data_IF_448304936211
#
_entry.id   IF_448304936211
#
_cell.length_a   1.000
_cell.length_b   1.000
_cell.length_c   1.000
_cell.angle_alpha   90.00
_cell.angle_beta   90.00
_cell.angle_gamma   90.00
#
_symmetry.space_group_name_H-M   'P 1'
#
loop_
_entity.id
_entity.type
_entity.pdbx_description
1 polymer ?
#
# COMPACT_ATOMS: atom_id res chain seq x y z
N UNK A 1 17.27 11.56 -14.24
CA UNK A 1 16.04 10.70 -14.22
C UNK A 1 15.02 10.83 -13.35
N UNK A 2 13.72 10.47 -13.09
CA UNK A 2 12.95 10.90 -11.85
C UNK A 2 13.11 9.16 -11.22
N UNK A 3 13.81 9.44 -9.79
CA UNK A 3 13.93 8.13 -8.62
C UNK A 3 12.26 7.42 -9.11
N UNK A 4 12.21 6.40 -8.77
CA UNK A 4 10.92 5.97 -8.57
C UNK A 4 10.50 5.01 -7.04
N UNK A 5 11.58 5.92 -6.16
CA UNK A 5 11.65 5.45 -5.08
C UNK A 5 11.35 7.19 -4.28
N UNK A 6 10.16 7.31 -3.27
CA UNK A 6 10.28 8.67 -2.77
C UNK A 6 9.81 8.85 -1.71
N UNK A 7 10.55 9.53 -1.28
CA UNK A 7 9.68 9.85 0.50
C UNK A 7 8.77 10.62 0.68
N UNK A 8 7.73 9.52 1.70
CA UNK A 8 6.32 10.21 1.99
C UNK A 8 6.57 10.55 3.89
N UNK A 9 5.29 10.62 3.95
CA UNK A 9 4.93 10.74 5.32
C UNK A 9 3.74 10.66 6.13
N UNK A 10 3.71 9.94 7.16
CA UNK A 10 2.57 9.59 8.24
C UNK A 10 2.44 10.39 9.46
N UNK A 11 1.47 10.26 10.05
CA UNK A 11 1.38 10.88 11.46
C UNK A 11 0.61 9.63 12.37
N UNK A 12 0.60 9.05 13.36
CA UNK A 12 -0.14 7.67 14.26
C UNK A 12 -0.58 9.08 15.56
N UNK A 13 -2.05 8.80 15.04
CA UNK A 13 -2.87 9.80 15.93
C UNK A 13 -2.28 9.33 17.54
N UNK A 14 -2.48 8.28 17.74
CA UNK A 14 -2.78 7.99 19.22
C UNK A 14 -1.41 7.55 19.91
N UNK A 15 -0.05 7.51 19.20
CA UNK A 15 1.47 7.15 19.34
C UNK A 15 1.82 6.58 20.84
N UNK A 16 1.22 7.75 22.18
CA UNK A 16 1.79 7.55 22.92
C UNK A 16 0.60 6.15 23.41
N UNK A 17 -0.39 6.59 23.33
CA UNK A 17 -1.58 4.89 23.83
C UNK A 17 -0.90 3.82 23.04
N UNK A 18 -0.49 3.41 22.39
CA UNK A 18 0.17 2.40 21.70
C UNK A 18 1.46 2.33 22.61
N UNK A 19 2.10 2.62 22.70
CA UNK A 19 3.77 2.97 22.76
C UNK A 19 3.83 2.53 24.19
N UNK A 20 3.25 3.04 25.05
CA UNK A 20 3.34 3.98 26.65
C UNK A 20 2.24 3.30 27.51
N UNK A 21 1.21 3.13 26.97
CA UNK A 21 -0.20 2.89 27.65
C UNK A 21 -1.20 4.19 28.22
N UNK A 22 -0.60 5.20 28.18
CA UNK A 22 -1.44 6.50 28.38
C UNK A 22 -2.77 6.30 27.53
N UNK A 23 -3.21 7.48 28.31
CA UNK A 23 -5.19 7.46 27.59
C UNK A 23 -4.98 7.68 26.35
N UNK A 24 -5.86 7.27 25.24
CA UNK A 24 -6.19 7.56 23.96
C UNK A 24 -6.94 9.47 24.20
N UNK A 25 -6.19 10.47 23.24
CA UNK A 25 -6.42 11.49 23.38
C UNK A 25 -6.29 12.11 22.31
N UNK A 26 -7.26 13.42 22.09
CA UNK A 26 -6.73 13.72 20.55
C UNK A 26 -6.03 15.37 20.40
N UNK A 27 -5.44 15.22 21.63
CA UNK A 27 -4.59 16.62 21.99
C UNK A 27 -3.39 15.97 21.64
N UNK A 28 -2.63 14.79 21.68
CA UNK A 28 -1.24 14.07 21.59
C UNK A 28 -0.56 14.91 20.02
N UNK A 29 0.76 15.19 20.94
CA UNK A 29 2.07 15.85 19.25
C UNK A 29 1.54 15.21 18.26
N UNK A 30 1.66 15.61 17.10
CA UNK A 30 1.92 14.77 15.91
C UNK A 30 3.23 14.54 15.58
N UNK A 31 3.32 13.24 15.53
CA UNK A 31 4.94 12.30 15.28
C UNK A 31 5.25 12.38 13.96
N UNK A 32 5.76 13.04 13.07
CA UNK A 32 6.20 12.61 10.93
C UNK A 32 7.07 11.01 11.61
N UNK A 33 6.71 10.11 10.52
CA UNK A 33 7.30 9.10 10.36
C UNK A 33 7.49 9.39 9.01
N UNK A 34 8.50 9.21 8.46
CA UNK A 34 9.09 9.18 6.73
C UNK A 34 9.01 7.55 6.38
N UNK A 35 8.41 7.56 5.62
CA UNK A 35 8.47 6.01 4.70
C UNK A 35 8.82 5.61 3.53
N UNK A 36 9.15 4.90 2.60
CA UNK A 36 9.88 4.60 1.21
C UNK A 36 7.94 4.38 0.43
N UNK A 37 7.75 5.08 -0.48
CA UNK A 37 6.98 4.79 -1.41
C UNK A 37 7.76 4.82 -2.47
N UNK A 38 6.73 3.55 -3.53
CA UNK A 38 7.00 3.79 -4.98
C UNK A 38 6.01 4.66 -5.86
N UNK A 39 6.95 5.76 -6.73
CA UNK A 39 6.44 6.61 -7.56
C UNK A 39 5.26 6.25 -8.47
N UNK A 40 4.15 7.21 -8.60
CA UNK A 40 3.50 7.07 -9.71
C UNK A 40 4.15 6.50 -10.79
N UNK A 41 3.28 5.64 -11.91
CA UNK A 41 4.01 5.93 -13.14
C UNK A 41 4.79 4.47 -13.18
N UNK A 42 5.83 4.12 -11.68
CA UNK A 42 6.70 2.99 -11.89
C UNK A 42 5.79 1.58 -12.66
N UNK A 43 6.34 0.85 -13.79
CA UNK A 43 5.86 -0.17 -14.20
C UNK A 43 6.63 -1.48 -13.57
N UNK A 44 5.11 -2.44 -13.36
CA UNK A 44 5.48 -3.60 -12.69
C UNK A 44 5.27 -5.22 -13.46
N UNK A 45 5.92 -6.09 -13.54
CA UNK A 45 5.57 -7.54 -14.10
C UNK A 45 5.02 -8.30 -13.10
N UNK A 46 3.90 -8.77 -13.29
CA UNK A 46 3.28 -9.85 -12.82
C UNK A 46 3.50 -11.11 -13.34
N UNK A 47 3.60 -12.15 -13.02
CA UNK A 47 3.59 -13.57 -13.84
C UNK A 47 2.61 -14.15 -12.95
N UNK A 48 1.76 -14.83 -13.79
CA UNK A 48 0.95 -16.25 -13.70
C UNK A 48 1.55 -17.33 -14.01
N UNK A 49 1.20 -18.55 -13.11
CA UNK A 49 1.29 -19.93 -14.36
C UNK A 49 0.68 -21.02 -13.39
N UNK A 50 -0.13 -21.75 -14.28
CA UNK A 50 -0.89 -22.97 -13.85
C UNK A 50 -0.55 -23.91 -15.14
N UNK A 51 -0.78 -25.32 -14.99
CA UNK A 51 -0.57 -26.31 -15.69
C UNK A 51 -1.78 -26.60 -16.14
N UNK A 52 -3.24 -25.64 -15.75
CA UNK A 52 -4.25 -25.10 -16.04
C UNK A 52 -4.81 -23.96 -16.94
N UNK A 53 -4.86 -24.39 -18.20
CA UNK A 53 -5.15 -22.93 -19.08
C UNK A 53 -6.28 -22.13 -18.16
N UNK A 54 -7.12 -22.75 -18.19
CA UNK A 54 -9.11 -22.18 -17.24
C UNK A 54 -8.21 -21.51 -16.24
N UNK A 55 -7.50 -22.08 -15.02
CA UNK A 55 -7.16 -21.06 -14.01
C UNK A 55 -6.14 -19.93 -14.52
N UNK A 56 -5.21 -20.16 -15.27
CA UNK A 56 -4.43 -18.86 -15.26
C UNK A 56 -5.26 -17.59 -15.75
N UNK A 57 -6.02 -18.38 -16.89
CA UNK A 57 -7.00 -17.62 -17.56
C UNK A 57 -7.95 -16.41 -16.05
N UNK A 58 -8.36 -17.25 -15.50
CA UNK A 58 -9.63 -17.02 -14.34
C UNK A 58 -8.48 -16.35 -13.27
N UNK A 59 -7.22 -16.48 -12.81
CA UNK A 59 -6.32 -15.99 -12.23
C UNK A 59 -5.77 -14.56 -12.54
N UNK A 60 -5.45 -14.32 -14.02
CA UNK A 60 -5.29 -13.21 -14.63
C UNK A 60 -6.59 -12.09 -14.81
N UNK A 61 -8.01 -12.42 -14.74
CA UNK A 61 -8.93 -11.60 -14.48
C UNK A 61 -9.01 -10.89 -12.85
N UNK A 62 -9.03 -11.82 -12.28
CA UNK A 62 -9.05 -11.55 -10.77
C UNK A 62 -7.81 -10.69 -10.17
N UNK A 63 -6.63 -11.20 -10.35
CA UNK A 63 -5.35 -10.36 -10.51
C UNK A 63 -5.92 -8.97 -10.82
N UNK A 64 -6.25 -8.28 -12.06
CA UNK A 64 -6.81 -7.43 -12.92
C UNK A 64 -7.24 -6.21 -12.10
N UNK A 65 -8.67 -7.32 -11.46
CA UNK A 65 -9.68 -6.59 -10.92
C UNK A 65 -9.29 -6.16 -9.20
N UNK A 66 -8.39 -6.71 -8.79
CA UNK A 66 -7.90 -6.84 -7.51
C UNK A 66 -6.91 -5.65 -7.37
N UNK A 67 -5.82 -5.22 -8.51
CA UNK A 67 -4.82 -4.51 -8.11
C UNK A 67 -5.22 -3.13 -8.32
N UNK A 68 -6.87 -2.96 -9.12
CA UNK A 68 -7.11 -2.34 -9.69
C UNK A 68 -8.30 -1.70 -8.81
N UNK A 69 -8.96 -2.25 -7.67
CA UNK A 69 -10.36 -2.15 -6.95
C UNK A 69 -9.74 -2.41 -5.93
N UNK A 70 -9.28 -2.92 -4.78
CA UNK A 70 -8.96 -3.66 -3.40
C UNK A 70 -6.88 -2.63 -3.87
N UNK A 71 -6.41 -3.00 -4.60
CA UNK A 71 -5.02 -2.27 -4.31
C UNK A 71 -4.29 -3.46 -4.13
N UNK A 72 -2.77 -3.66 -3.79
CA UNK A 72 -1.62 -3.94 -2.93
C UNK A 72 -0.81 -3.21 -2.50
N UNK A 73 -0.05 -3.71 -1.25
CA UNK A 73 1.07 -3.36 -0.30
C UNK A 73 0.41 -2.14 0.61
N UNK A 74 0.83 -2.02 1.31
CA UNK A 74 0.41 -0.97 2.59
C UNK A 74 -0.36 0.04 2.26
N UNK A 75 -1.34 0.28 3.19
CA UNK A 75 -2.07 1.70 3.48
C UNK A 75 -2.98 1.76 2.24
N UNK A 76 -3.35 0.80 2.05
CA UNK A 76 -4.82 0.61 0.54
C UNK A 76 -5.86 1.60 0.87
N UNK A 77 -6.01 1.37 1.88
CA UNK A 77 -7.41 2.14 2.42
C UNK A 77 -7.30 3.95 2.61
N UNK A 78 -5.96 4.14 2.54
CA UNK A 78 -5.77 5.47 2.38
C UNK A 78 -5.27 5.81 1.01
N UNK A 79 -5.50 4.88 0.15
CA UNK A 79 -5.28 5.16 -1.18
C UNK A 79 -3.90 4.66 -2.42
N UNK A 80 -3.41 4.56 -1.46
CA UNK A 80 -1.87 3.18 -1.98
C UNK A 80 -2.04 2.34 -2.58
N UNK A 81 -1.27 2.27 -3.37
CA UNK A 81 -0.82 0.61 -3.93
C UNK A 81 -1.64 -0.10 -5.13
N UNK A 82 -2.90 1.26 -5.54
CA UNK A 82 -3.57 1.00 -6.96
C UNK A 82 -2.30 0.89 -8.24
N UNK A 83 -3.30 -0.01 -9.20
CA UNK A 83 -2.47 -0.21 -10.29
C UNK A 83 -3.43 -0.16 -11.62
N UNK A 84 -2.91 0.58 -12.57
CA UNK A 84 -4.30 0.37 -14.20
C UNK A 84 -3.60 -0.82 -14.97
#
# INVERSE_FOLDING_TARGET
EKDFIVLDVMNVHYKPYYEKGETPGDWHNPTPIFFLAVEKGTKFRFALASKSENLVKKAKELLKEAVKKIGIGAKTSAGYGYFK
#
